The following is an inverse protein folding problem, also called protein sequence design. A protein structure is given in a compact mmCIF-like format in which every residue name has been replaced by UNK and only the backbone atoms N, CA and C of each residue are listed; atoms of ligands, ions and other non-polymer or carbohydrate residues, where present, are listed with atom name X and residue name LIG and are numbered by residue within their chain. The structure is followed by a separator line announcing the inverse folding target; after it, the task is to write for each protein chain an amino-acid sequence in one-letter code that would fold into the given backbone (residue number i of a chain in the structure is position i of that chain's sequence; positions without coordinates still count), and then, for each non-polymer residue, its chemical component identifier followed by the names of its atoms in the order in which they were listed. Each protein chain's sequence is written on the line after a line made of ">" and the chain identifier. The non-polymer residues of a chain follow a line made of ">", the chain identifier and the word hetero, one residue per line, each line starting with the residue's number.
data_IF_643855221036
#
_entry.id   IF_643855221036
#
_cell.length_a   1.000
_cell.length_b   1.000
_cell.length_c   1.000
_cell.angle_alpha   90.00
_cell.angle_beta   90.00
_cell.angle_gamma   90.00
#
_symmetry.space_group_name_H-M   'P 1'
#
loop_
_entity.id
_entity.type
_entity.pdbx_description
1 polymer ?
#
# COMPACT_ATOMS: atom_id res chain seq x y z
N UNK A 1 -15.07 -4.67 -14.48
CA UNK A 1 -14.07 -3.73 -14.52
C UNK A 1 -12.52 -4.59 -14.57
N UNK A 2 -12.18 -4.49 -15.48
CA UNK A 2 -10.50 -4.71 -15.79
C UNK A 2 -9.37 -4.49 -15.16
N UNK A 3 -8.44 -5.49 -14.69
CA UNK A 3 -6.80 -4.51 -13.66
C UNK A 3 -6.22 -4.66 -14.94
N UNK A 4 -5.12 -4.29 -14.95
CA UNK A 4 -4.09 -3.70 -15.42
C UNK A 4 -2.67 -3.47 -14.91
N UNK A 5 -1.64 -4.23 -15.01
CA UNK A 5 -0.49 -4.66 -14.37
C UNK A 5 0.69 -4.11 -15.20
N UNK A 6 1.44 -2.98 -15.14
CA UNK A 6 2.85 -2.68 -15.72
C UNK A 6 4.11 -4.07 -14.95
N UNK A 7 4.84 -4.78 -16.01
CA UNK A 7 5.78 -5.86 -15.62
C UNK A 7 6.69 -5.26 -16.81
N UNK A 8 8.10 -5.60 -16.21
CA UNK A 8 9.37 -5.33 -17.15
C UNK A 8 9.23 -6.76 -18.15
N UNK A 9 9.57 -6.37 -19.32
CA UNK A 9 9.67 -7.21 -20.74
C UNK A 9 10.38 -7.95 -20.38
N UNK A 10 11.69 -8.08 -19.69
CA UNK A 10 12.19 -9.35 -19.10
C UNK A 10 11.85 -10.23 -18.12
N UNK A 11 10.70 -10.03 -17.12
CA UNK A 11 10.16 -10.62 -16.31
C UNK A 11 8.90 -11.18 -16.84
N UNK A 12 8.74 -11.00 -17.92
CA UNK A 12 7.18 -11.61 -18.45
C UNK A 12 7.30 -12.90 -18.89
N UNK A 13 6.65 -13.74 -18.58
CA UNK A 13 6.83 -15.04 -18.99
C UNK A 13 4.98 -15.30 -19.20
N UNK A 14 5.10 -15.71 -20.35
CA UNK A 14 3.46 -16.26 -21.25
C UNK A 14 3.05 -17.09 -20.07
N UNK A 15 1.51 -17.14 -19.62
CA UNK A 15 0.81 -17.75 -19.27
C UNK A 15 1.34 -18.42 -17.88
N UNK A 16 2.24 -17.97 -17.41
CA UNK A 16 2.50 -17.94 -16.04
C UNK A 16 1.92 -17.84 -14.82
N UNK A 17 1.52 -18.77 -13.77
CA UNK A 17 0.64 -18.32 -12.80
C UNK A 17 1.15 -17.85 -11.46
N UNK A 18 1.00 -16.14 -12.12
CA UNK A 18 1.42 -15.62 -10.65
C UNK A 18 0.68 -15.80 -9.39
N UNK A 19 1.43 -16.20 -8.02
CA UNK A 19 0.48 -16.33 -7.06
C UNK A 19 1.45 -15.14 -5.78
N UNK A 20 0.94 -15.58 -4.97
CA UNK A 20 0.55 -14.90 -3.30
C UNK A 20 2.18 -14.91 -3.05
N UNK A 21 3.11 -13.59 -3.08
CA UNK A 21 4.09 -12.98 -2.51
C UNK A 21 4.26 -13.57 -1.14
N UNK A 22 5.51 -14.63 -0.42
CA UNK A 22 5.15 -14.84 0.97
C UNK A 22 6.01 -13.83 1.68
N UNK A 23 6.64 -13.04 0.89
CA UNK A 23 6.93 -11.83 2.01
C UNK A 23 6.33 -10.59 1.81
N UNK A 24 6.76 -9.94 3.09
CA UNK A 24 5.95 -8.69 2.93
C UNK A 24 6.78 -7.42 2.28
N UNK A 25 5.69 -6.36 1.89
CA UNK A 25 6.62 -5.62 1.35
C UNK A 25 6.76 -4.43 2.10
N UNK A 26 7.41 -3.64 2.13
CA UNK A 26 7.62 -2.32 2.75
C UNK A 26 7.18 -1.25 2.04
N UNK A 27 6.28 -0.12 2.70
CA UNK A 27 6.58 0.84 1.65
C UNK A 27 7.75 1.42 1.08
N UNK A 28 8.07 1.63 0.08
CA UNK A 28 9.35 2.35 -0.23
C UNK A 28 8.94 4.47 -0.61
N UNK A 29 7.93 5.13 -0.85
CA UNK A 29 7.56 6.07 -0.80
C UNK A 29 6.41 6.53 -0.13
N UNK A 30 6.23 5.93 1.45
CA UNK A 30 4.92 6.20 2.38
C UNK A 30 6.06 6.31 3.78
N UNK A 31 5.99 7.02 4.17
CA UNK A 31 6.49 6.78 5.59
C UNK A 31 6.53 5.53 6.45
N UNK A 32 6.97 4.99 7.03
CA UNK A 32 6.77 3.82 8.25
C UNK A 32 5.40 3.99 9.02
N UNK A 33 5.53 5.28 9.82
CA UNK A 33 4.09 5.57 10.73
C UNK A 33 3.16 5.44 10.23
N UNK A 34 2.74 5.85 8.88
CA UNK A 34 2.09 5.95 7.83
C UNK A 34 1.44 4.65 7.75
N UNK A 35 2.24 3.97 7.20
CA UNK A 35 2.09 2.45 6.67
C UNK A 35 1.54 1.92 7.65
N UNK A 36 2.02 1.58 9.03
CA UNK A 36 1.93 1.15 10.08
C UNK A 36 0.63 1.55 10.88
N UNK A 37 0.44 2.80 11.20
CA UNK A 37 -1.46 2.95 11.13
C UNK A 37 -2.97 2.95 10.11
N UNK A 38 -2.19 2.64 8.99
CA UNK A 38 -3.26 1.97 8.12
C UNK A 38 -3.68 0.58 8.24
N UNK A 39 -1.78 -0.15 8.56
CA UNK A 39 -2.26 -1.86 8.12
C UNK A 39 -2.90 -1.74 10.02
N UNK A 40 -2.52 -0.99 10.73
CA UNK A 40 -3.16 -1.04 12.49
C UNK A 40 -4.67 -0.73 12.42
N UNK A 41 -5.22 -0.18 11.57
CA UNK A 41 -6.47 0.55 11.75
C UNK A 41 -7.96 -0.41 9.97
N UNK A 42 -6.48 -0.93 9.37
CA UNK A 42 -7.33 -2.00 8.23
C UNK A 42 -8.45 -2.91 9.34
N UNK A 43 -9.08 -2.78 8.50
CA UNK A 43 -10.73 -3.78 9.08
C UNK A 43 -10.17 -5.15 7.89
N UNK A 44 -10.48 -6.32 8.40
CA UNK A 44 -9.88 -7.29 8.67
C UNK A 44 -10.37 -7.89 7.09
N UNK A 45 -11.52 -7.21 6.47
CA UNK A 45 -11.89 -7.88 5.58
C UNK A 45 -11.45 -7.37 3.98
N UNK A 46 -10.66 -6.22 4.30
CA UNK A 46 -9.80 -5.08 3.20
C UNK A 46 -8.16 -6.26 2.97
N UNK A 47 -7.57 -5.91 1.68
CA UNK A 47 -6.31 -6.55 1.47
C UNK A 47 -5.57 -5.57 2.27
N UNK A 48 -3.95 -6.01 2.68
CA UNK A 48 -3.18 -5.56 3.23
C UNK A 48 -2.34 -4.96 2.24
N UNK A 49 -1.64 -3.94 2.29
CA UNK A 49 -1.03 -3.34 1.46
C UNK A 49 0.43 -3.97 1.19
N UNK A 50 0.92 -4.81 2.52
CA UNK A 50 2.32 -5.14 2.80
C UNK A 50 2.29 -6.49 1.46
N UNK A 51 1.02 -7.43 1.36
CA UNK A 51 0.94 -8.16 0.70
C UNK A 51 0.18 -8.29 -0.61
N UNK A 52 0.10 -6.93 -1.35
CA UNK A 52 -1.50 -6.69 -2.02
C UNK A 52 -0.33 -6.72 -3.20
N UNK A 53 -0.79 -7.48 -3.97
CA UNK A 53 -0.79 -6.98 -5.84
C UNK A 53 -1.35 -5.60 -6.18
N UNK A 54 -0.33 -4.63 -6.82
CA UNK A 54 -0.99 -3.48 -7.04
C UNK A 54 -1.31 -3.68 -9.03
N UNK A 55 -2.24 -2.53 -9.39
CA UNK A 55 -2.65 -2.71 -10.32
C UNK A 55 -3.55 -1.02 -10.80
N UNK A 56 -4.28 -1.07 -11.86
CA UNK A 56 -4.69 0.09 -12.76
C UNK A 56 -5.93 0.23 -13.01
N UNK A 57 -6.68 0.88 -13.46
CA UNK A 57 -8.02 0.27 -13.86
C UNK A 57 -8.02 0.33 -15.21
N UNK A 58 -6.49 0.86 -15.77
CA UNK A 58 -6.51 1.52 -17.22
C UNK A 58 -4.82 1.10 -17.64
N UNK A 59 -4.49 0.23 -18.64
CA UNK A 59 -3.17 -0.02 -19.32
C UNK A 59 -2.36 1.39 -19.69
N UNK A 60 -2.92 2.52 -19.82
CA UNK A 60 -2.06 3.71 -19.69
C UNK A 60 -1.94 4.08 -18.96
N UNK A 61 -2.19 4.09 -17.21
CA UNK A 61 -2.05 4.27 -15.97
C UNK A 61 -0.93 3.33 -15.34
N UNK A 62 -1.15 1.81 -16.33
CA UNK A 62 -0.70 0.89 -15.66
C UNK A 62 0.91 1.45 -16.05
N UNK A 63 1.45 1.71 -17.55
CA UNK A 63 2.34 2.54 -17.77
C UNK A 63 3.17 3.60 -17.27
N UNK A 64 2.42 4.41 -16.62
CA UNK A 64 2.38 5.67 -16.49
C UNK A 64 2.82 5.60 -15.05
N UNK A 65 2.71 5.03 -13.91
CA UNK A 65 2.93 4.81 -12.89
C UNK A 65 4.18 3.55 -12.72
N UNK A 66 4.22 2.66 -13.40
CA UNK A 66 5.37 1.79 -13.83
C UNK A 66 6.88 2.26 -13.46
N UNK A 67 6.94 2.06 -11.85
CA UNK A 67 8.29 2.45 -11.35
C UNK A 67 8.70 0.80 -10.44
N UNK A 68 9.30 -0.04 -11.34
CA UNK A 68 10.34 -0.96 -10.83
C UNK A 68 11.44 -1.40 -11.24
N UNK A 69 12.43 -1.24 -9.94
CA UNK A 69 13.87 -1.47 -10.51
C UNK A 69 15.04 -0.95 -10.98
N UNK A 70 14.67 0.03 -11.91
CA UNK A 70 15.56 1.30 -12.61
C UNK A 70 15.39 0.65 -14.04
N UNK A 71 15.08 -0.20 -14.57
CA UNK A 71 14.67 -0.09 -15.78
C UNK A 71 13.75 1.00 -16.81
N UNK A 72 13.96 1.24 -17.73
CA UNK A 72 13.87 2.57 -18.63
C UNK A 72 11.80 2.53 -18.93
N UNK A 73 11.56 3.61 -18.60
CA UNK A 73 10.00 3.21 -18.51
C UNK A 73 9.36 2.53 -20.23
N UNK A 74 9.64 2.51 -21.06
CA UNK A 74 10.42 1.79 -22.47
C UNK A 74 10.49 0.15 -22.08
N UNK A 75 10.44 -0.12 -21.30
CA UNK A 75 11.18 -1.43 -20.77
C UNK A 75 10.07 -2.14 -20.01
N UNK A 76 8.98 -1.77 -20.01
CA UNK A 76 7.62 -2.12 -19.49
C UNK A 76 6.77 -2.43 -20.45
N UNK A 77 5.77 -3.66 -20.26
CA UNK A 77 4.25 -3.83 -21.26
C UNK A 77 3.12 -3.81 -20.10
N UNK A 78 2.13 -3.46 -20.72
CA UNK A 78 1.18 -3.76 -19.95
C UNK A 78 -0.14 -4.53 -20.33
N UNK A 79 -0.19 -5.54 -18.71
CA UNK A 79 -0.87 -6.51 -18.78
C UNK A 79 -1.91 -6.58 -17.94
N UNK A 80 -3.27 -7.09 -19.16
CA UNK A 80 -4.96 -7.00 -18.38
C UNK A 80 -4.54 -8.62 -17.49
N UNK A 81 -4.95 -8.75 -16.28
CA UNK A 81 -4.62 -9.63 -15.59
C UNK A 81 -6.37 -10.50 -15.57
N UNK A 82 -6.22 -11.57 -15.26
CA UNK A 82 -7.05 -12.94 -15.69
C UNK A 82 -6.71 -13.35 -14.29
N UNK A 83 -7.66 -13.55 -13.56
CA UNK A 83 -7.94 -13.96 -12.17
C UNK A 83 -8.61 -15.62 -12.23
N UNK A 84 -7.95 -16.82 -11.40
CA UNK A 84 -8.95 -17.45 -11.38
C UNK A 84 -10.60 -17.60 -10.44
N UNK A 85 -10.29 -16.68 -9.63
CA UNK A 85 -11.13 -15.98 -8.40
C UNK A 85 -10.82 -14.90 -8.22
N UNK A 86 -12.38 -13.93 -8.42
CA UNK A 86 -12.17 -12.51 -8.42
C UNK A 86 -11.57 -12.08 -7.25
N UNK A 87 -10.63 -11.43 -6.76
CA UNK A 87 -10.06 -11.37 -5.53
C UNK A 87 -11.11 -9.73 -4.81
N UNK A 88 -11.23 -9.69 -3.39
CA UNK A 88 -11.52 -8.25 -2.81
C UNK A 88 -10.27 -7.34 -3.34
N UNK A 89 -10.91 -6.43 -3.31
CA UNK A 89 -9.72 -5.00 -3.88
C UNK A 89 -10.39 -3.54 -3.44
N UNK A 90 -8.99 -2.61 -3.11
CA UNK A 90 -9.30 -1.55 -2.55
C UNK A 90 -9.08 -0.45 -4.22
N UNK A 91 -9.53 1.11 -4.72
CA UNK A 91 -9.44 1.81 -5.18
C UNK A 91 -9.42 2.63 -4.33
N UNK A 92 -7.42 3.36 -4.63
CA UNK A 92 -7.80 4.88 -4.04
C UNK A 92 -8.35 6.18 -4.86
N UNK A 93 -8.93 7.05 -4.26
CA UNK A 93 -9.66 8.12 -4.68
C UNK A 93 -8.74 9.37 -5.09
N UNK A 94 -6.79 8.47 -4.93
CA UNK A 94 -6.36 9.60 -5.78
C UNK A 94 -5.10 8.15 -6.77
N UNK A 95 -4.38 9.32 -8.02
CA UNK A 95 -3.49 8.46 -8.34
C UNK A 95 -2.29 7.66 -8.01
N UNK A 96 -1.87 8.11 -6.73
CA UNK A 96 -0.47 6.75 -6.09
C UNK A 96 -1.03 7.49 -4.28
N UNK A 97 -0.71 6.18 -3.55
CA UNK A 97 -1.25 6.20 -2.02
C UNK A 97 -0.15 7.38 -1.38
N UNK A 98 0.78 7.64 -1.80
CA UNK A 98 1.98 8.96 -1.93
C UNK A 98 1.35 10.24 -1.38
N UNK A 99 -0.03 10.39 -2.32
CA UNK A 99 -0.76 11.16 -2.32
C UNK A 99 -2.25 11.47 -1.70
N UNK A 100 -2.22 10.27 -1.19
CA UNK A 100 -3.58 9.89 0.11
C UNK A 100 -3.31 11.22 1.06
N UNK A 101 -4.45 11.96 1.49
CA UNK A 101 -4.85 13.21 2.66
C UNK A 101 -4.03 13.03 3.98
N UNK A 102 -4.18 11.44 4.16
CA UNK A 102 -3.31 11.02 5.79
C UNK A 102 -1.66 10.94 5.65
N UNK A 103 -1.39 10.89 4.88
CA UNK A 103 0.28 11.02 4.64
C UNK A 103 0.66 12.57 5.34
N UNK A 104 0.28 13.49 4.87
CA UNK A 104 0.07 15.15 4.98
C UNK A 104 -0.41 15.18 6.26
N UNK A 105 -1.50 14.80 6.78
CA UNK A 105 -2.52 14.75 7.90
C UNK A 105 -1.92 14.39 8.85
N UNK A 106 -1.23 12.63 9.03
CA UNK A 106 -0.32 12.05 10.22
C UNK A 106 0.84 12.93 10.27
N UNK A 107 1.77 13.00 9.33
CA UNK A 107 2.92 14.04 9.07
C UNK A 107 2.80 15.01 10.02
N UNK A 108 1.76 15.65 9.66
CA UNK A 108 1.52 16.85 10.91
C UNK A 108 1.32 16.61 12.03
N UNK A 109 0.32 15.99 12.21
CA UNK A 109 -0.44 15.81 13.58
C UNK A 109 1.19 15.26 14.33
N UNK A 110 2.15 14.20 13.92
CA UNK A 110 3.02 13.63 14.70
C UNK A 110 4.37 14.71 14.87
N UNK A 111 4.49 15.74 13.84
CA UNK A 111 5.82 16.96 13.77
C UNK A 111 5.35 17.35 14.87
N UNK A 112 3.56 18.12 14.94
CA UNK A 112 3.52 18.48 16.17
C UNK A 112 3.48 18.13 17.18
N UNK A 113 3.57 16.95 17.64
CA UNK A 113 3.33 16.42 18.85
C UNK A 113 5.59 16.09 18.82
N UNK A 114 6.08 16.33 17.85
CA UNK A 114 7.54 15.79 18.03
C UNK A 114 8.44 17.25 19.17
N UNK A 115 7.48 18.12 18.35
CA UNK A 115 8.29 19.61 19.12
C UNK A 115 7.48 19.25 20.84
N UNK A 116 6.60 18.70 21.50
CA UNK A 116 6.84 18.90 23.04
C UNK A 116 7.32 17.51 23.45
N UNK A 117 7.30 16.58 22.42
CA UNK A 117 8.30 15.61 22.69
C UNK A 117 9.75 15.63 23.06
N UNK A 118 10.28 16.89 22.22
CA UNK A 118 11.53 17.09 21.93
C UNK A 118 12.14 17.06 23.41
N UNK A 119 11.49 17.60 24.76
CA UNK A 119 11.89 18.03 25.46
C UNK A 119 11.76 16.20 26.58
N UNK A 120 11.30 15.66 26.55
CA UNK A 120 11.17 14.31 26.65
C UNK A 120 12.83 13.94 27.05
N UNK A 121 12.95 12.96 28.37
CA UNK A 121 13.78 11.73 28.46
C UNK A 121 13.80 11.21 27.10
N UNK A 122 15.29 10.63 26.96
CA UNK A 122 15.61 9.02 26.22
C UNK A 122 14.61 8.43 26.30
N UNK A 123 14.05 7.49 27.70
CA UNK A 123 13.51 6.93 28.09
C UNK A 123 12.14 6.71 27.02
N UNK A 124 11.25 8.05 26.78
CA UNK A 124 9.75 8.34 26.53
C UNK A 124 10.09 8.72 25.32
N UNK A 125 11.84 9.42 24.45
CA UNK A 125 11.39 8.88 23.38
C UNK A 125 11.93 7.46 22.28
N UNK A 126 12.45 6.23 22.79
CA UNK A 126 12.71 5.20 22.85
C UNK A 126 11.15 4.69 22.95
N UNK A 127 10.56 4.91 23.62
CA UNK A 127 9.07 4.34 24.02
C UNK A 127 8.39 4.73 22.57
N UNK A 128 8.39 5.47 21.78
CA UNK A 128 7.64 6.28 20.76
C UNK A 128 8.74 5.31 18.96
N UNK A 129 9.56 4.37 19.53
CA UNK A 129 9.85 4.42 18.10
C UNK A 129 9.41 3.03 17.59
N UNK A 130 8.71 1.98 17.74
CA UNK A 130 8.00 1.31 17.53
C UNK A 130 7.19 1.63 15.97
N UNK A 131 6.72 3.22 16.41
CA UNK A 131 5.84 3.82 15.74
C UNK A 131 6.51 3.97 14.09
N UNK A 132 7.93 3.87 14.36
CA UNK A 132 8.92 4.36 12.99
C UNK A 132 9.33 3.74 12.40
N UNK A 133 9.44 2.07 13.42
CA UNK A 133 10.27 1.04 12.56
C UNK A 133 9.28 0.44 11.30
N UNK A 134 10.32 0.10 10.23
CA UNK A 134 9.31 -0.55 9.25
C UNK A 134 8.74 -1.87 9.70
N UNK A 135 7.33 -2.09 9.17
CA UNK A 135 6.65 -3.33 8.96
C UNK A 135 6.15 -4.00 9.97
N UNK A 136 5.90 -2.68 11.33
CA UNK A 136 5.25 -2.99 12.46
C UNK A 136 3.69 -3.93 12.21
N UNK A 137 3.55 -4.58 13.20
CA UNK A 137 2.13 -5.81 12.51
C UNK A 137 1.54 -4.96 13.99
N UNK A 138 0.42 -5.07 13.67
CA UNK A 138 -0.71 -5.02 14.50
C UNK A 138 -0.44 -5.89 15.65
N UNK A 139 0.01 -7.10 15.98
CA UNK A 139 -0.20 -7.17 17.66
C UNK A 139 1.61 -6.50 17.56
N UNK A 140 2.41 -6.25 17.02
CA UNK A 140 3.44 -5.81 18.10
C UNK A 140 3.12 -4.24 17.93
N UNK A 141 1.93 -3.43 17.82
CA UNK A 141 1.71 -2.26 18.41
C UNK A 141 0.80 -2.53 19.22
N UNK A 142 0.11 -3.06 19.42
CA UNK A 142 -0.71 -3.44 20.57
C UNK A 142 0.25 -3.61 21.73
N UNK A 143 1.07 -4.49 21.50
CA UNK A 143 1.94 -5.20 23.03
C UNK A 143 2.80 -3.94 23.28
N UNK A 144 3.23 -2.89 22.40
CA UNK A 144 3.69 -1.86 22.65
C UNK A 144 2.84 -0.35 22.76
N UNK A 145 1.62 -0.82 22.83
CA UNK A 145 0.84 0.13 23.51
C UNK A 145 0.54 0.06 24.81
N UNK A 146 0.58 -1.54 25.12
CA UNK A 146 0.37 -2.49 26.60
C UNK A 146 1.60 -1.87 27.76
N UNK A 147 2.97 -1.54 26.93
CA UNK A 147 4.04 -0.98 27.80
C UNK A 147 4.35 0.81 27.82
N UNK A 148 3.15 1.32 27.32
CA UNK A 148 3.50 2.70 27.36
C UNK A 148 2.22 3.55 26.83
N UNK A 149 1.70 3.97 28.16
CA UNK A 149 0.42 4.88 27.69
C UNK A 149 0.82 6.23 26.97
N UNK A 150 1.97 6.83 26.88
CA UNK A 150 2.26 7.88 25.81
C UNK A 150 2.37 7.44 24.69
N UNK A 151 2.64 6.07 24.44
CA UNK A 151 2.47 5.39 22.99
C UNK A 151 1.20 5.23 22.65
N UNK A 152 0.50 4.60 23.76
CA UNK A 152 -0.75 4.48 23.67
C UNK A 152 -1.84 5.41 22.91
N UNK A 153 -1.35 6.53 23.57
CA UNK A 153 -2.62 7.92 23.34
C UNK A 153 -2.07 8.61 21.82
N UNK A 154 -0.75 7.96 21.45
CA UNK A 154 -0.55 8.56 19.98
C UNK A 154 -0.96 7.90 19.18
N UNK A 155 -0.56 6.31 19.11
CA UNK A 155 -1.55 5.61 18.26
C UNK A 155 -2.77 5.74 18.13
N UNK A 156 -3.58 6.21 19.19
CA UNK A 156 -4.73 5.91 19.18
C UNK A 156 -5.31 7.05 18.75
N UNK A 157 -4.92 8.24 18.79
CA UNK A 157 -4.78 9.55 18.03
C UNK A 157 -4.59 9.56 16.98
N UNK A 158 -3.41 9.20 16.03
CA UNK A 158 -3.06 8.86 15.16
C UNK A 158 -4.22 8.09 13.84
N UNK A 159 -5.17 6.85 14.62
CA UNK A 159 -5.65 6.19 14.13
C UNK A 159 -6.44 6.85 13.68
N UNK A 160 -7.61 7.17 14.80
CA UNK A 160 -8.76 7.96 14.74
C UNK A 160 -8.63 9.05 13.93
N UNK A 161 -7.68 9.67 12.66
CA UNK A 161 -7.24 10.60 11.91
C UNK A 161 -7.43 9.37 10.44
N UNK A 162 -6.84 8.73 10.10
CA UNK A 162 -7.09 7.47 9.44
C UNK A 162 -8.30 7.30 8.40
N UNK A 163 -7.96 8.02 7.02
CA UNK A 163 -9.07 7.66 6.41
C UNK A 163 -8.77 6.99 5.32
N UNK A 164 -7.68 6.20 5.38
CA UNK A 164 -7.04 5.54 4.19
C UNK A 164 -8.26 4.34 3.88
N UNK A 165 -9.13 3.96 4.58
CA UNK A 165 -9.86 2.45 4.45
C UNK A 165 -11.40 2.90 4.28
N UNK A 166 -11.35 3.95 2.93
CA UNK A 166 -12.95 4.15 3.17
C UNK A 166 -13.20 3.26 2.27
N UNK A 167 -14.97 3.04 2.28
CA UNK A 167 -15.89 2.60 1.93
C UNK A 167 -16.12 2.22 0.39
N UNK A 168 -16.39 0.72 -0.06
CA UNK A 168 -15.61 0.19 -0.91
C UNK A 168 -16.68 0.53 -2.22
N UNK A 169 -16.12 0.77 -3.43
CA UNK A 169 -16.57 0.53 -4.96
C UNK A 169 -17.17 1.73 -5.60
N UNK A 170 -16.53 2.59 -5.65
CA UNK A 170 -16.31 4.05 -6.47
C UNK A 170 -15.17 3.46 -7.76
N UNK A 171 -15.65 2.83 -8.72
CA UNK A 171 -15.08 2.57 -9.90
C UNK A 171 -15.10 3.65 -9.88
N UNK A 172 -13.17 4.13 -10.30
CA UNK A 172 -12.67 5.76 -10.39
C UNK A 172 -12.11 5.60 -11.71
N UNK A 173 -12.18 6.71 -12.65
CA UNK A 173 -11.19 6.08 -14.09
C UNK A 173 -9.88 6.26 -13.93
N UNK A 174 -9.58 6.86 -12.34
CA UNK A 174 -8.06 7.05 -11.96
C UNK A 174 -7.93 6.31 -10.90
N UNK A 175 -6.56 6.10 -10.29
CA UNK A 175 -6.31 5.71 -8.60
C UNK A 175 -5.25 4.61 -8.68
N UNK A 176 -4.83 3.98 -8.57
CA UNK A 176 -4.19 2.92 -7.39
C UNK A 176 -4.90 1.98 -7.14
N UNK A 177 -4.97 0.59 -7.32
CA UNK A 177 -5.69 -0.29 -7.07
C UNK A 177 -5.01 -1.58 -6.52
N UNK A 178 -5.20 -1.83 -5.58
CA UNK A 178 -4.72 -3.19 -4.85
C UNK A 178 -5.32 -4.09 -4.07
N UNK A 179 -4.92 -5.47 -4.25
CA UNK A 179 -5.61 -6.79 -4.05
C UNK A 179 -4.99 -7.52 -3.09
N UNK A 180 -5.54 -8.72 -2.24
CA UNK A 180 -4.53 -10.15 -2.00
C UNK A 180 -5.34 -11.14 -2.88
N UNK A 181 -3.90 -11.80 -3.08
CA UNK A 181 -4.27 -13.27 -3.48
C UNK A 181 -4.20 -14.11 -2.65
N UNK A 182 -5.37 -14.97 -2.33
CA UNK A 182 -5.17 -16.04 -1.38
C UNK A 182 -4.44 -17.24 -1.74
N UNK A 183 -4.31 -17.92 -0.93
CA UNK A 183 -2.93 -18.93 -1.06
C UNK A 183 -3.60 -20.05 -2.13
N UNK A 184 -4.57 -20.61 -2.29
CA UNK A 184 -6.05 -21.18 -3.33
C UNK A 184 -6.04 -20.51 -4.44
N UNK A 185 -5.49 -19.10 -4.94
CA UNK A 185 -5.91 -18.19 -5.81
C UNK A 185 -4.56 -17.91 -6.80
N UNK A 186 -4.74 -17.73 -8.00
CA UNK A 186 -3.84 -17.49 -8.85
C UNK A 186 -4.10 -16.35 -9.89
N UNK A 187 -3.61 -15.27 -10.68
CA UNK A 187 -3.73 -14.90 -11.91
C UNK A 187 -2.79 -14.88 -12.80
N UNK A 188 -3.00 -14.83 -14.36
CA UNK A 188 -2.27 -14.83 -15.59
C UNK A 188 -2.01 -13.33 -15.86
N UNK A 189 -1.15 -12.86 -16.91
CA UNK A 189 -0.87 -11.69 -17.23
C UNK A 189 -1.06 -11.80 -19.09
N UNK A 190 -1.76 -11.56 -19.06
CA UNK A 190 -2.00 -11.11 -20.94
C UNK A 190 -1.92 -9.64 -21.31
N UNK A 191 -0.68 -9.59 -21.94
CA UNK A 191 -0.39 -8.00 -23.22
C UNK A 191 -1.19 -7.27 -23.37
N UNK A 192 -1.50 -6.42 -23.61
CA UNK A 192 -2.63 -5.53 -24.34
C UNK A 192 -1.71 -4.88 -25.39
N UNK A 193 -2.32 -5.39 -26.84
CA UNK A 193 -1.64 -4.68 -27.65
C UNK A 193 -0.92 -3.38 -27.43
N UNK A 194 0.06 -2.86 -28.11
CA UNK A 194 0.88 -1.52 -27.78
C UNK A 194 -0.62 -0.48 -28.64
N UNK A 195 -0.97 0.05 -27.82
CA UNK A 195 -1.47 1.44 -28.57
C UNK A 195 -0.33 2.21 -29.55
N UNK A 196 -0.55 1.75 -30.43
CA UNK A 196 0.05 1.73 -31.53
C UNK A 196 -0.54 3.83 -31.44
N UNK A 197 0.17 5.16 -31.37
CA UNK A 197 -0.52 6.29 -31.45
C UNK A 197 -0.55 6.58 -32.93
N UNK A 198 -1.80 6.57 -33.32
CA UNK A 198 -2.11 7.17 -34.85
C UNK A 198 -2.39 8.47 -34.53
#
# INVERSE_FOLDING_TARGET
>A
MKFFRAVPTAQYVPNELQRRHPGRRLPSNIPYMVDNLWEFTRPSERPSRRHAVYASPSAELALAYAVAGGAARRDYIACEMTFQKRPTFIQLPVEDAKLHPDVLVLQQFVNRRLGSWSALSLAHKLALAPLFLPGVTRAELLEAMETSELFAEVVREAASRVTFWWPEGVVEETGELFFEIDEGNAYTLKPVASIESS
#
